data_IF_167337944922
#
_entry.id   IF_167337944922
#
_cell.length_a   1.000
_cell.length_b   1.000
_cell.length_c   1.000
_cell.angle_alpha   90.00
_cell.angle_beta   90.00
_cell.angle_gamma   90.00
#
_symmetry.space_group_name_H-M   'P 1'
#
loop_
_entity.id
_entity.type
_entity.pdbx_description
1 polymer ?
#
# COMPACT_ATOMS: atom_id res chain seq x y z
N UNK A 1 47.06 -0.99 -63.35
CA UNK A 1 47.29 0.01 -63.98
C UNK A 1 46.33 0.96 -63.24
N UNK A 2 46.86 1.79 -62.59
CA UNK A 2 45.99 2.74 -61.90
C UNK A 2 44.72 3.75 -62.47
N UNK A 3 43.78 3.71 -61.61
CA UNK A 3 42.93 5.06 -61.46
C UNK A 3 42.52 5.84 -60.63
N UNK A 4 42.42 6.80 -60.26
CA UNK A 4 42.51 7.98 -59.01
C UNK A 4 40.98 8.23 -59.50
N UNK A 5 40.46 8.47 -57.92
CA UNK A 5 38.94 9.58 -57.88
C UNK A 5 38.59 10.83 -58.40
N UNK A 6 37.77 11.10 -58.56
CA UNK A 6 37.30 12.56 -58.33
C UNK A 6 35.44 12.16 -57.55
N UNK A 7 35.48 13.59 -56.93
CA UNK A 7 34.26 13.36 -55.70
C UNK A 7 32.95 14.17 -56.37
N UNK A 8 31.67 13.87 -55.54
CA UNK A 8 30.46 14.68 -55.62
C UNK A 8 29.76 14.78 -54.34
N UNK A 9 29.92 15.82 -53.61
CA UNK A 9 28.75 16.74 -52.77
C UNK A 9 28.34 17.11 -52.80
N UNK A 10 27.02 17.10 -52.27
CA UNK A 10 25.71 17.42 -52.86
C UNK A 10 24.55 17.01 -51.93
N UNK A 11 24.64 17.35 -50.70
CA UNK A 11 23.38 17.59 -50.28
C UNK A 11 21.11 17.26 -50.16
N UNK A 12 21.16 16.00 -49.58
CA UNK A 12 20.00 15.45 -49.72
C UNK A 12 19.13 16.65 -48.87
N UNK A 13 17.79 17.07 -49.66
CA UNK A 13 16.75 17.72 -49.35
C UNK A 13 15.91 17.33 -48.25
N UNK A 14 15.31 18.30 -47.31
CA UNK A 14 14.79 17.45 -45.96
C UNK A 14 13.52 16.74 -46.01
N UNK A 15 13.00 15.93 -45.79
CA UNK A 15 11.83 14.89 -45.97
C UNK A 15 10.72 15.71 -46.21
N UNK A 16 9.62 15.31 -47.14
CA UNK A 16 8.34 16.42 -46.83
C UNK A 16 7.58 15.02 -46.44
N UNK A 17 6.94 15.70 -45.23
CA UNK A 17 5.71 14.86 -44.44
C UNK A 17 4.81 14.40 -45.48
N UNK A 18 4.52 12.95 -45.18
CA UNK A 18 3.89 11.95 -46.29
C UNK A 18 2.08 12.43 -45.79
N UNK A 19 1.11 12.56 -46.47
CA UNK A 19 -0.36 12.66 -45.74
C UNK A 19 -0.87 11.69 -46.39
N UNK A 20 -0.79 10.85 -45.50
CA UNK A 20 -2.00 9.54 -46.16
C UNK A 20 -3.29 9.83 -45.53
N UNK A 21 -4.00 9.54 -46.26
CA UNK A 21 -5.59 9.70 -46.34
C UNK A 21 -5.97 8.14 -46.43
N UNK A 22 -6.91 8.27 -45.07
CA UNK A 22 -7.09 6.75 -44.34
C UNK A 22 -8.56 6.83 -44.76
N UNK A 23 -9.56 6.12 -45.71
CA UNK A 23 -11.13 6.32 -45.48
C UNK A 23 -11.49 4.71 -45.21
N UNK A 24 -11.81 5.02 -43.16
CA UNK A 24 -12.41 4.42 -42.53
C UNK A 24 -13.65 4.55 -42.59
N UNK A 25 -14.53 3.41 -43.32
CA UNK A 25 -16.01 3.37 -42.98
C UNK A 25 -15.99 2.79 -41.70
N UNK A 26 -16.87 3.92 -40.82
CA UNK A 26 -17.43 2.97 -39.56
C UNK A 26 -18.77 2.65 -39.66
N UNK A 27 -18.99 1.25 -39.22
CA UNK A 27 -20.10 0.42 -38.61
C UNK A 27 -20.31 0.88 -37.23
N UNK A 28 -21.20 1.33 -37.05
CA UNK A 28 -21.68 1.58 -35.57
C UNK A 28 -22.11 0.92 -35.05
N UNK A 29 -21.57 -0.31 -34.31
CA UNK A 29 -21.75 -1.31 -33.28
C UNK A 29 -22.06 -0.16 -32.19
N UNK A 30 -23.36 -0.33 -31.70
CA UNK A 30 -23.75 0.93 -30.11
C UNK A 30 -23.50 -0.32 -29.03
N UNK A 31 -22.69 -1.06 -28.77
CA UNK A 31 -22.65 -1.41 -27.59
C UNK A 31 -22.12 -0.67 -26.65
N UNK A 32 -23.77 -0.70 -25.59
CA UNK A 32 -24.26 0.10 -24.27
C UNK A 32 -23.12 -0.89 -23.20
N UNK A 33 -22.25 0.33 -23.50
CA UNK A 33 -21.10 -0.42 -21.76
C UNK A 33 -22.25 0.04 -20.64
N UNK A 34 -21.79 -1.19 -20.02
CA UNK A 34 -22.98 -0.05 -18.79
C UNK A 34 -22.01 1.12 -17.97
N UNK A 35 -22.52 2.16 -17.70
CA UNK A 35 -22.09 3.25 -16.79
C UNK A 35 -22.24 2.77 -15.46
N UNK A 36 -21.07 2.05 -14.60
CA UNK A 36 -20.87 2.25 -13.27
C UNK A 36 -20.36 3.23 -13.12
N UNK A 37 -21.25 3.92 -12.01
CA UNK A 37 -21.47 5.08 -11.34
C UNK A 37 -19.68 5.45 -10.83
N UNK A 38 -18.96 6.29 -11.55
CA UNK A 38 -17.46 6.60 -10.64
C UNK A 38 -17.78 6.91 -8.96
N UNK A 39 -16.90 6.41 -8.32
CA UNK A 39 -17.39 6.88 -7.42
C UNK A 39 -18.04 6.14 -5.77
N UNK A 40 -17.78 5.25 -5.62
CA UNK A 40 -18.08 4.11 -4.12
C UNK A 40 -16.91 2.84 -4.67
N UNK A 41 -15.99 2.91 -3.38
CA UNK A 41 -15.61 1.87 -3.16
C UNK A 41 -16.45 0.78 -2.18
N UNK A 42 -16.53 -0.47 -3.10
CA UNK A 42 -17.03 -1.86 -2.55
C UNK A 42 -16.23 -1.38 -1.12
N UNK A 43 -17.24 -1.33 0.17
CA UNK A 43 -17.14 -1.55 1.64
C UNK A 43 -16.08 -2.39 1.60
N UNK A 44 -15.23 -1.97 2.67
CA UNK A 44 -14.24 -3.64 3.09
C UNK A 44 -15.00 -4.62 3.82
N UNK A 45 -14.06 -5.34 3.24
CA UNK A 45 -14.94 -6.83 3.48
C UNK A 45 -13.51 -8.20 4.16
N UNK A 46 -13.41 -8.59 5.27
CA UNK A 46 -12.48 -9.60 5.87
C UNK A 46 -13.20 -10.60 6.37
N UNK A 47 -11.90 -11.75 5.71
CA UNK A 47 -11.98 -12.80 6.23
C UNK A 47 -10.94 -13.55 6.89
N UNK A 48 -11.57 -14.29 8.16
CA UNK A 48 -10.00 -14.61 9.40
C UNK A 48 -9.61 -15.44 9.40
N UNK A 49 -8.64 -16.50 9.99
CA UNK A 49 -7.99 -17.44 10.16
C UNK A 49 -9.28 -18.45 10.63
N UNK A 50 -10.61 -18.13 11.04
CA UNK A 50 -11.11 -18.64 11.66
C UNK A 50 -12.07 -19.10 10.47
N UNK A 51 -12.51 -19.26 9.21
CA UNK A 51 -12.43 -20.13 8.23
C UNK A 51 -11.18 -21.16 7.72
N UNK A 52 -11.65 -21.59 7.74
CA UNK A 52 -11.17 -23.34 7.77
C UNK A 52 -10.43 -23.50 5.98
N UNK A 53 -10.98 -22.57 5.20
CA UNK A 53 -10.41 -22.29 3.65
C UNK A 53 -9.42 -21.43 3.72
N UNK A 54 -8.87 -20.49 4.71
CA UNK A 54 -7.84 -19.91 4.76
C UNK A 54 -6.79 -20.53 5.55
N UNK A 55 -5.45 -19.98 5.46
CA UNK A 55 -4.34 -20.39 6.24
C UNK A 55 -3.27 -19.38 5.91
N UNK A 56 -2.55 -19.73 7.27
CA UNK A 56 -1.54 -18.58 7.51
C UNK A 56 -1.10 -18.66 6.09
N UNK A 57 -0.43 -20.01 5.03
CA UNK A 57 0.61 -20.64 3.66
C UNK A 57 -0.52 -18.74 3.17
N UNK A 58 -1.79 -19.09 2.70
CA UNK A 58 -2.38 -18.62 1.95
C UNK A 58 -2.45 -16.96 2.06
N UNK A 59 -2.21 -16.54 3.50
CA UNK A 59 -1.55 -14.79 3.90
C UNK A 59 -0.42 -14.24 2.99
N UNK A 60 1.00 -15.35 3.50
CA UNK A 60 1.90 -15.50 3.19
C UNK A 60 2.17 -15.34 1.30
N UNK A 61 1.32 -16.35 0.69
CA UNK A 61 1.39 -16.24 -0.95
C UNK A 61 0.24 -15.28 -1.54
N UNK A 62 -0.61 -14.85 -0.75
CA UNK A 62 -1.29 -13.39 -0.81
C UNK A 62 -0.31 -12.45 -0.89
N UNK A 63 0.68 -12.43 -0.54
CA UNK A 63 2.02 -10.85 -0.11
C UNK A 63 2.51 -11.43 -1.51
N UNK A 64 2.85 -12.72 -1.75
CA UNK A 64 4.12 -12.46 -3.10
C UNK A 64 3.71 -12.43 -4.23
N UNK A 65 4.69 -11.23 -4.55
CA UNK A 65 4.86 -10.84 -6.10
C UNK A 65 5.64 -11.34 -7.15
N UNK A 66 5.76 -10.49 -8.14
CA UNK A 66 7.05 -11.20 -8.87
C UNK A 66 7.72 -10.99 -8.35
N UNK A 67 8.75 -12.41 -8.83
CA UNK A 67 10.49 -12.37 -8.76
C UNK A 67 10.50 -13.40 -6.95
N UNK A 68 9.61 -13.55 -6.34
CA UNK A 68 9.27 -14.03 -4.97
C UNK A 68 8.97 -15.15 -5.05
N UNK A 69 9.64 -16.26 -3.99
CA UNK A 69 8.78 -17.72 -3.68
C UNK A 69 8.73 -17.75 -1.71
N UNK A 70 7.31 -17.87 -1.36
CA UNK A 70 7.57 -18.10 -0.05
C UNK A 70 7.13 -19.62 -0.30
N UNK A 71 7.62 -19.61 1.28
CA UNK A 71 7.59 -21.18 2.01
C UNK A 71 7.84 -20.89 3.21
N UNK A 72 7.87 -22.64 4.41
CA UNK A 72 8.12 -22.21 6.09
C UNK A 72 7.29 -21.06 6.66
N UNK A 73 5.96 -21.20 5.88
CA UNK A 73 4.71 -20.11 6.68
C UNK A 73 4.23 -20.48 8.50
N UNK A 74 4.42 -19.64 8.81
CA UNK A 74 3.72 -19.84 10.40
C UNK A 74 2.77 -18.89 10.74
N UNK A 75 2.03 -18.70 11.23
CA UNK A 75 1.09 -17.40 12.43
C UNK A 75 0.97 -18.16 13.73
N UNK A 76 1.37 -17.00 14.44
CA UNK A 76 1.21 -16.91 16.19
C UNK A 76 0.22 -16.20 16.46
N UNK A 77 -0.98 -16.22 17.09
CA UNK A 77 -1.71 -15.21 17.57
C UNK A 77 -3.07 -15.70 17.36
N UNK A 78 -4.03 -15.41 17.66
CA UNK A 78 -5.78 -15.37 17.39
C UNK A 78 -6.03 -16.15 16.35
N UNK A 79 -6.70 -16.69 15.65
CA UNK A 79 -6.95 -17.15 14.25
C UNK A 79 -8.28 -15.60 13.77
N UNK A 80 -8.67 -14.95 14.99
CA UNK A 80 -9.43 -13.84 14.51
C UNK A 80 -8.50 -12.14 14.55
N UNK A 81 -7.59 -12.51 14.75
CA UNK A 81 -6.02 -11.58 14.60
C UNK A 81 -5.61 -11.06 13.19
N UNK A 82 -5.97 -12.25 12.23
CA UNK A 82 -5.75 -12.34 10.87
C UNK A 82 -6.49 -13.15 10.41
N UNK A 83 -6.31 -12.53 9.17
CA UNK A 83 -6.82 -12.69 7.59
C UNK A 83 -6.87 -11.87 6.35
N UNK A 84 -7.54 -12.43 5.07
CA UNK A 84 -7.34 -11.25 4.21
C UNK A 84 -8.47 -10.48 3.89
N UNK A 85 -8.33 -9.41 3.33
CA UNK A 85 -9.36 -8.32 2.55
C UNK A 85 -9.25 -7.76 1.51
N UNK A 86 -10.91 -7.36 1.05
CA UNK A 86 -10.73 -6.82 -0.18
C UNK A 86 -11.80 -5.82 0.18
N UNK A 87 -12.32 -4.51 -1.18
CA UNK A 87 -12.54 -3.87 -0.96
C UNK A 87 -11.76 -2.38 -0.17
N UNK A 88 -10.72 -2.50 -0.14
CA UNK A 88 -9.81 -1.05 0.43
C UNK A 88 -9.90 -0.32 -0.80
N UNK A 89 -10.35 -0.63 -1.98
CA UNK A 89 -10.48 1.05 -3.29
C UNK A 89 -8.84 1.64 -3.10
N UNK A 90 -9.10 2.03 -4.68
CA UNK A 90 -8.18 2.59 -5.08
C UNK A 90 -8.45 4.32 -5.56
N UNK A 91 -7.93 5.53 -5.91
CA UNK A 91 -8.11 6.97 -5.89
C UNK A 91 -8.96 7.14 -5.20
N UNK A 92 -9.93 8.25 -5.86
CA UNK A 92 -10.82 9.41 -4.72
C UNK A 92 -11.58 8.23 -4.43
N UNK A 93 -11.39 8.86 -2.53
CA UNK A 93 -13.20 7.11 -2.20
C UNK A 93 -12.58 6.43 -1.83
N UNK A 94 -11.13 5.56 -2.05
CA UNK A 94 -10.51 4.83 -1.26
C UNK A 94 -10.40 4.44 0.10
N UNK A 95 -10.78 3.61 0.78
CA UNK A 95 -10.59 3.13 2.23
C UNK A 95 -9.01 3.13 2.83
N UNK A 96 -8.53 2.17 2.04
CA UNK A 96 -6.97 1.76 2.53
C UNK A 96 -5.90 2.29 1.55
N UNK A 97 -6.52 2.45 0.14
CA UNK A 97 -5.57 2.87 -1.07
C UNK A 97 -4.91 1.83 -2.14
N UNK A 98 -5.35 0.31 -2.05
CA UNK A 98 -4.93 -0.59 -2.87
C UNK A 98 -6.52 -1.86 -2.12
N UNK A 99 -6.80 -2.52 -3.36
CA UNK A 99 -8.20 -3.20 -3.70
C UNK A 99 -8.37 -4.22 -2.11
N UNK A 100 -7.43 -4.70 -1.91
CA UNK A 100 -6.89 -6.11 -1.47
C UNK A 100 -5.71 -6.29 -1.20
N UNK A 101 -5.66 -7.83 0.15
CA UNK A 101 -4.25 -7.95 0.61
C UNK A 101 -4.79 -8.49 2.12
N UNK A 102 -3.74 -9.16 3.15
CA UNK A 102 -3.80 -9.25 4.09
C UNK A 102 -3.98 -8.67 5.04
N UNK A 103 -4.84 -8.77 6.14
CA UNK A 103 -4.85 -7.97 7.94
C UNK A 103 -4.17 -8.38 8.70
N UNK A 104 -3.54 -8.03 10.15
CA UNK A 104 -3.21 -8.22 11.26
C UNK A 104 -3.93 -7.34 11.83
N UNK A 105 -3.88 -7.52 13.03
CA UNK A 105 -4.57 -7.02 13.89
C UNK A 105 -4.03 -7.15 15.56
N UNK A 106 -4.16 -6.71 16.84
CA UNK A 106 -4.25 -6.29 18.02
C UNK A 106 -5.61 -6.86 18.51
N UNK A 107 -6.23 -6.92 17.59
CA UNK A 107 -7.83 -7.08 17.86
C UNK A 107 -8.49 -8.50 17.22
N UNK A 108 -10.27 -7.99 16.83
CA UNK A 108 -10.37 -8.77 15.93
C UNK A 108 -10.23 -7.74 14.20
N UNK A 109 -10.06 -9.20 13.42
CA UNK A 109 -9.85 -8.35 11.96
C UNK A 109 -10.89 -8.25 11.15
N UNK A 110 -11.90 -8.00 11.57
CA UNK A 110 -13.61 -8.52 11.23
C UNK A 110 -13.66 -6.52 11.62
N UNK A 111 -12.97 -6.04 12.37
CA UNK A 111 -13.42 -5.27 13.10
C UNK A 111 -13.21 -4.01 12.60
N UNK A 112 -12.57 -3.78 11.43
CA UNK A 112 -12.18 -2.47 10.72
C UNK A 112 -12.84 -2.19 10.01
N UNK A 113 -13.94 -2.90 9.64
CA UNK A 113 -15.33 -3.13 8.64
C UNK A 113 -15.89 -1.98 9.07
N UNK A 114 -16.32 -0.61 8.26
CA UNK A 114 -16.94 0.32 8.49
C UNK A 114 -18.68 0.23 8.46
N UNK A 115 -19.31 1.22 8.48
CA UNK A 115 -18.84 2.69 8.79
C UNK A 115 -18.37 2.81 10.83
N UNK A 116 -17.28 3.77 10.49
CA UNK A 116 -16.76 3.94 11.78
C UNK A 116 -18.07 4.65 12.79
N UNK A 117 -18.23 3.63 13.59
CA UNK A 117 -20.24 3.73 15.24
C UNK A 117 -19.31 3.63 16.37
N UNK A 118 -17.87 3.65 16.67
CA UNK A 118 -17.55 3.63 18.13
C UNK A 118 -16.16 4.30 17.79
N UNK A 119 -16.45 5.24 19.40
CA UNK A 119 -14.87 5.98 19.69
C UNK A 119 -13.44 5.03 19.89
N UNK A 120 -14.31 3.96 20.10
CA UNK A 120 -13.11 2.36 20.37
C UNK A 120 -13.67 1.14 19.97
N UNK A 121 -13.13 0.36 19.32
CA UNK A 121 -13.55 -1.08 19.74
C UNK A 121 -12.11 -1.79 19.58
N UNK A 122 -12.45 -2.64 20.61
CA UNK A 122 -11.58 -4.11 21.12
C UNK A 122 -12.17 -5.35 21.05
N UNK A 123 -10.76 -6.01 21.10
CA UNK A 123 -10.76 -7.16 21.51
C UNK A 123 -9.70 -7.99 22.37
N UNK A 124 -9.82 -8.09 23.59
CA UNK A 124 -8.42 -8.76 24.27
C UNK A 124 -8.29 -10.03 24.18
N UNK A 125 -7.56 -10.95 23.38
CA UNK A 125 -7.23 -12.05 22.83
C UNK A 125 -6.61 -13.07 24.24
N UNK A 126 -6.36 -11.97 25.08
CA UNK A 126 -5.48 -13.17 25.85
C UNK A 126 -4.23 -13.65 25.41
N UNK A 127 -3.51 -13.42 24.68
CA UNK A 127 -2.27 -13.94 23.73
C UNK A 127 -0.79 -13.44 24.06
N UNK A 128 0.30 -14.50 23.55
CA UNK A 128 1.43 -13.55 24.36
C UNK A 128 1.84 -12.34 23.94
N UNK A 129 2.84 -11.71 24.20
CA UNK A 129 3.36 -10.76 22.53
C UNK A 129 4.36 -11.50 22.15
N UNK A 130 5.18 -10.40 21.67
CA UNK A 130 6.34 -10.78 20.84
C UNK A 130 7.44 -10.10 21.19
N UNK A 131 8.77 -10.64 21.62
CA UNK A 131 10.24 -10.03 21.90
C UNK A 131 10.77 -9.13 20.85
N UNK A 132 10.32 -9.88 19.60
CA UNK A 132 11.35 -8.74 18.98
C UNK A 132 10.35 -7.34 18.90
N UNK A 133 9.42 -7.26 18.89
CA UNK A 133 8.58 -5.66 19.26
C UNK A 133 8.34 -5.31 19.95
N UNK A 134 8.89 -6.18 21.90
CA UNK A 134 9.17 -5.64 22.95
C UNK A 134 10.58 -4.74 22.63
N UNK A 135 11.84 -5.30 21.85
CA UNK A 135 12.88 -4.57 21.47
C UNK A 135 13.21 -3.34 20.76
N UNK A 136 11.48 -3.28 20.15
CA UNK A 136 11.44 -1.62 19.99
C UNK A 136 11.18 -0.68 20.96
N UNK A 137 10.51 -1.15 22.26
CA UNK A 137 9.92 -0.03 23.12
C UNK A 137 10.76 0.25 24.26
N UNK A 138 10.77 1.33 24.95
CA UNK A 138 11.58 1.52 26.59
C UNK A 138 11.95 0.45 26.77
N UNK A 139 12.74 0.30 27.91
CA UNK A 139 13.42 -0.94 28.65
C UNK A 139 12.00 -1.51 29.39
N UNK A 140 11.58 -2.28 29.34
CA UNK A 140 11.33 -2.72 30.54
C UNK A 140 10.07 -3.40 29.98
N UNK A 141 9.44 -2.62 29.14
CA UNK A 141 7.88 -2.88 28.31
C UNK A 141 7.45 -4.16 27.60
N UNK A 142 6.67 -4.61 27.69
CA UNK A 142 6.66 -5.78 27.02
C UNK A 142 4.52 -5.75 26.48
N UNK A 143 5.11 -6.57 25.08
CA UNK A 143 3.67 -6.84 24.28
C UNK A 143 2.82 -7.59 24.97
N UNK A 144 1.83 -7.23 23.97
CA UNK A 144 0.58 -8.39 24.49
C UNK A 144 -0.39 -8.74 23.39
N UNK A 145 -0.91 -9.38 23.09
CA UNK A 145 -2.06 -10.22 22.03
C UNK A 145 -0.94 -9.41 20.78
N UNK A 146 -0.01 -10.57 20.67
CA UNK A 146 0.65 -10.47 19.20
C UNK A 146 -0.31 -11.10 18.03
N UNK A 147 -0.56 -10.40 17.21
CA UNK A 147 -0.60 -11.35 15.90
C UNK A 147 0.68 -11.12 14.93
N UNK A 148 1.85 -12.56 14.89
CA UNK A 148 2.49 -12.80 14.14
C UNK A 148 2.89 -13.61 12.93
N UNK A 149 3.12 -13.18 11.43
CA UNK A 149 2.91 -13.88 10.13
C UNK A 149 4.74 -14.31 10.14
N UNK A 150 5.07 -15.38 9.99
CA UNK A 150 6.36 -15.59 9.55
C UNK A 150 6.47 -16.57 8.46
N UNK A 151 7.47 -16.30 7.58
CA UNK A 151 7.88 -16.80 6.47
C UNK A 151 9.28 -16.85 5.78
N UNK A 152 9.52 -17.80 5.62
CA UNK A 152 10.75 -17.59 4.44
C UNK A 152 10.26 -17.31 3.10
N UNK A 153 11.22 -16.65 2.40
CA UNK A 153 11.12 -16.04 1.12
C UNK A 153 12.78 -15.99 0.10
N UNK A 154 12.50 -16.54 -0.56
CA UNK A 154 13.55 -16.45 -1.97
C UNK A 154 13.26 -15.76 -3.02
N UNK A 155 13.94 -14.23 -2.84
CA UNK A 155 14.50 -12.97 -3.83
C UNK A 155 14.82 -13.46 -5.05
N UNK A 156 14.26 -12.78 -6.36
CA UNK A 156 15.49 -12.94 -6.96
C UNK A 156 16.35 -11.81 -7.47
N UNK A 157 15.89 -10.74 -6.81
CA UNK A 157 16.36 -9.21 -6.53
C UNK A 157 17.34 -9.29 -5.17
N UNK A 158 18.44 -8.08 -4.86
CA UNK A 158 18.63 -7.90 -3.89
C UNK A 158 18.30 -6.50 -3.06
N UNK A 159 16.93 -6.38 -3.52
CA UNK A 159 16.28 -5.39 -2.54
C UNK A 159 14.68 -5.97 -2.96
N UNK A 160 14.00 -6.15 -1.75
CA UNK A 160 12.04 -6.39 -1.73
C UNK A 160 11.54 -5.17 -1.32
N UNK A 161 10.24 -4.94 -1.84
CA UNK A 161 9.60 -3.93 -1.27
C UNK A 161 8.19 -4.62 -1.05
N UNK A 162 7.63 -3.48 -0.12
CA UNK A 162 6.30 -4.35 0.16
C UNK A 162 5.51 -2.34 0.52
N UNK A 163 3.73 -2.63 0.36
CA UNK A 163 2.78 -1.93 0.45
C UNK A 163 2.60 -2.20 1.85
N UNK A 164 1.90 -0.98 2.80
CA UNK A 164 1.12 -0.82 3.72
C UNK A 164 0.48 -0.04 4.08
N UNK A 165 -0.64 -0.20 5.08
CA UNK A 165 -1.44 1.01 6.21
C UNK A 165 -1.63 0.44 7.41
N UNK A 166 -1.12 1.73 8.27
CA UNK A 166 -1.28 1.58 9.34
C UNK A 166 -2.59 2.11 9.91
N UNK A 167 -3.39 1.54 10.78
CA UNK A 167 -4.88 2.13 11.54
C UNK A 167 -4.84 1.90 12.72
N UNK A 168 -5.51 2.76 13.19
CA UNK A 168 -6.40 2.23 15.35
C UNK A 168 -7.15 3.10 15.51
N UNK A 169 -7.71 2.57 16.32
CA UNK A 169 -8.97 3.82 17.23
C UNK A 169 -8.24 4.54 18.57
N UNK A 170 -6.69 4.45 18.71
CA UNK A 170 -6.10 4.89 19.05
C UNK A 170 -5.92 6.46 18.97
N UNK A 171 -6.20 6.34 18.02
CA UNK A 171 -6.24 8.09 17.27
C UNK A 171 -7.63 8.87 17.87
N UNK A 172 -7.91 10.23 18.04
CA UNK A 172 -6.46 10.98 18.11
C UNK A 172 -6.23 10.75 19.51
N UNK A 173 -7.03 10.44 20.59
CA UNK A 173 -6.94 10.34 21.61
C UNK A 173 -5.77 9.89 22.60
N UNK A 174 -5.36 8.63 22.27
CA UNK A 174 -4.27 8.21 22.81
C UNK A 174 -2.60 8.67 22.12
N UNK A 175 -2.81 9.99 21.34
CA UNK A 175 -1.39 10.72 20.89
C UNK A 175 -0.86 11.07 21.90
N UNK A 176 0.72 10.41 22.23
CA UNK A 176 1.64 11.13 22.63
C UNK A 176 1.76 10.76 24.41
N UNK A 177 0.89 9.77 24.99
CA UNK A 177 0.30 9.35 25.87
C UNK A 177 0.91 7.96 26.72
N UNK A 178 1.51 7.16 25.78
CA UNK A 178 1.98 6.43 26.22
C UNK A 178 1.42 5.06 26.12
N UNK A 179 0.64 4.87 25.43
CA UNK A 179 0.03 3.19 24.82
C UNK A 179 -0.18 3.19 23.07
N UNK A 180 0.81 2.63 22.49
CA UNK A 180 1.46 2.93 21.21
C UNK A 180 1.30 1.14 21.08
N UNK A 181 0.59 0.55 20.27
CA UNK A 181 0.67 -0.35 19.63
C UNK A 181 1.72 -0.64 18.97
N UNK A 182 2.52 -1.25 18.90
CA UNK A 182 4.14 -1.28 18.10
C UNK A 182 3.64 -2.41 16.99
N UNK A 183 4.20 -2.43 15.79
CA UNK A 183 4.25 -3.30 14.66
C UNK A 183 5.86 -3.15 13.79
N UNK A 184 6.14 -4.12 13.25
CA UNK A 184 7.70 -4.21 12.74
C UNK A 184 7.21 -5.47 11.37
N UNK A 185 8.01 -4.91 10.54
CA UNK A 185 8.50 -5.76 9.49
C UNK A 185 9.64 -6.05 9.69
N UNK A 186 10.01 -7.09 9.98
CA UNK A 186 11.56 -7.82 10.30
C UNK A 186 11.97 -8.51 8.82
N UNK A 187 12.84 -8.10 7.92
CA UNK A 187 13.47 -8.88 6.56
C UNK A 187 14.62 -9.22 7.48
N UNK A 188 15.17 -10.28 7.67
CA UNK A 188 16.51 -10.91 7.96
C UNK A 188 16.77 -10.11 9.47
N UNK A 189 15.38 -9.85 10.39
CA UNK A 189 15.81 -9.25 11.84
C UNK A 189 15.83 -7.59 11.53
N UNK A 190 15.83 -7.59 10.59
CA UNK A 190 15.74 -5.60 10.68
C UNK A 190 14.32 -5.23 10.39
N UNK A 191 14.10 -4.11 10.83
CA UNK A 191 13.28 -3.69 11.03
C UNK A 191 12.93 -2.80 9.93
N UNK A 192 12.27 -2.77 8.56
CA UNK A 192 11.63 -1.78 7.61
C UNK A 192 10.32 -0.90 7.77
N UNK A 193 9.37 -0.83 9.09
CA UNK A 193 8.50 -0.40 8.98
C UNK A 193 8.87 0.78 9.61
N UNK A 194 9.50 1.97 9.02
CA UNK A 194 9.89 3.10 9.47
C UNK A 194 9.49 4.46 8.98
N UNK A 195 9.44 5.41 9.77
CA UNK A 195 9.24 6.60 8.87
C UNK A 195 10.42 7.92 9.58
N UNK A 196 11.57 8.31 8.91
CA UNK A 196 12.41 8.92 9.45
C UNK A 196 13.32 8.18 10.37
N UNK A 197 13.69 6.54 10.04
CA UNK A 197 13.84 5.93 11.59
C UNK A 197 13.06 5.48 12.46
N UNK A 198 12.13 6.22 12.75
CA UNK A 198 11.05 6.16 13.87
C UNK A 198 10.45 4.48 12.96
N UNK A 199 10.02 4.01 13.91
CA UNK A 199 8.79 2.68 14.15
C UNK A 199 7.77 3.47 14.01
N UNK A 200 6.92 2.94 12.89
CA UNK A 200 5.38 3.53 12.66
C UNK A 200 4.40 3.25 13.81
N UNK A 201 4.15 4.37 14.20
CA UNK A 201 2.93 3.92 15.15
C UNK A 201 2.11 5.81 15.16
N UNK A 202 1.14 5.43 16.42
CA UNK A 202 0.24 6.74 16.48
C UNK A 202 0.69 7.76 17.05
N UNK A 203 2.23 7.76 17.26
CA UNK A 203 2.86 8.99 17.76
C UNK A 203 3.65 9.33 16.74
N UNK A 204 4.21 8.91 15.71
CA UNK A 204 5.16 8.65 14.60
C UNK A 204 4.43 9.47 13.27
N UNK A 205 2.96 9.11 13.08
CA UNK A 205 2.43 9.74 11.97
C UNK A 205 1.01 10.15 12.47
N UNK A 206 1.05 11.00 12.84
CA UNK A 206 -0.57 11.97 13.47
C UNK A 206 -1.07 13.10 12.92
N UNK A 207 -2.09 14.07 13.05
CA UNK A 207 -2.64 15.24 13.40
C UNK A 207 -1.23 16.62 13.36
N UNK A 208 -0.09 16.06 14.00
CA UNK A 208 0.93 17.10 14.59
C UNK A 208 2.19 16.36 13.96
N UNK A 209 2.60 15.30 13.80
CA UNK A 209 3.99 14.79 13.32
C UNK A 209 3.69 13.97 11.92
N UNK A 210 4.36 14.25 11.21
CA UNK A 210 4.36 13.70 9.40
C UNK A 210 2.98 13.59 9.50
N UNK A 211 1.76 14.62 9.31
CA UNK A 211 0.73 15.03 9.24
C UNK A 211 0.29 14.72 7.60
N UNK A 212 1.25 14.93 6.75
CA UNK A 212 0.80 14.56 5.23
C UNK A 212 1.15 12.97 5.02
N UNK A 213 1.16 12.38 5.95
CA UNK A 213 1.68 10.44 5.75
C UNK A 213 0.09 10.07 6.38
N UNK A 214 -0.82 11.12 7.22
CA UNK A 214 -2.06 10.58 8.19
C UNK A 214 -3.36 10.70 7.65
N UNK A 215 -4.29 10.05 7.54
CA UNK A 215 -5.57 10.33 7.27
C UNK A 215 -6.43 9.97 8.44
N UNK A 216 -7.27 11.24 8.70
CA UNK A 216 -7.88 11.74 10.41
C UNK A 216 -9.55 10.98 9.68
N UNK A 217 -9.95 9.84 10.23
CA UNK A 217 -11.21 9.17 10.34
C UNK A 217 -12.06 10.00 11.68
N UNK A 218 -11.43 10.10 12.59
CA UNK A 218 -12.34 10.49 13.87
C UNK A 218 -13.85 10.75 13.83
N UNK A 219 -15.08 10.58 14.64
CA UNK A 219 -16.72 10.43 14.24
C UNK A 219 -16.58 12.98 14.81
N UNK A 220 -17.27 13.22 13.70
CA UNK A 220 -17.47 14.08 13.55
C UNK A 220 -18.86 14.76 14.98
N UNK A 221 -19.33 15.77 15.04
CA UNK A 221 -19.92 16.56 16.15
C UNK A 221 -21.23 15.49 15.75
N UNK A 222 -21.63 15.17 14.62
CA UNK A 222 -22.81 14.24 14.45
C UNK A 222 -22.59 12.98 13.60
N UNK A 223 -21.94 12.18 14.32
CA UNK A 223 -21.08 11.08 14.59
C UNK A 223 -20.93 10.41 13.28
N UNK A 224 -20.56 11.32 11.90
CA UNK A 224 -20.03 10.89 10.72
C UNK A 224 -18.66 10.77 10.83
N UNK A 225 -17.94 10.28 10.03
CA UNK A 225 -16.31 9.67 10.00
C UNK A 225 -16.35 9.76 8.23
N UNK A 226 -15.00 9.86 7.70
CA UNK A 226 -14.58 10.46 6.57
C UNK A 226 -14.76 9.33 5.60
N UNK A 227 -13.99 8.39 6.13
CA UNK A 227 -13.72 6.75 5.43
C UNK A 227 -14.29 5.97 5.73
N UNK A 228 -15.26 4.94 5.19
CA UNK A 228 -15.93 3.89 5.51
C UNK A 228 -14.99 2.40 6.01
N UNK A 229 -14.71 3.19 7.44
CA UNK A 229 -13.97 1.66 8.31
C UNK A 229 -13.91 2.21 9.34
N UNK A 230 -14.05 1.45 10.97
CA UNK A 230 -14.49 1.55 11.67
C UNK A 230 -13.47 1.98 12.50
N UNK A 231 -12.05 2.20 11.99
CA UNK A 231 -11.01 2.83 12.56
C UNK A 231 -10.76 4.67 12.82
N UNK A 232 -10.72 5.03 13.69
CA UNK A 232 -10.20 6.48 13.75
C UNK A 232 -9.64 7.12 13.13
N UNK A 233 -8.50 6.50 12.54
CA UNK A 233 -7.47 7.26 12.18
C UNK A 233 -6.33 5.87 11.32
N UNK A 234 -5.49 6.40 10.26
CA UNK A 234 -4.92 5.74 9.61
C UNK A 234 -3.84 6.30 8.59
N UNK A 235 -2.64 5.64 8.31
CA UNK A 235 -1.96 5.82 7.60
C UNK A 235 -2.57 6.69 5.94
N UNK A 236 -1.30 7.22 4.95
CA UNK A 236 -1.69 7.01 3.33
C UNK A 236 -0.58 5.16 3.36
N UNK A 237 -0.82 5.40 1.82
CA UNK A 237 -0.17 4.06 1.82
C UNK A 237 1.18 4.00 1.75
N UNK A 238 1.94 3.81 3.04
CA UNK A 238 3.51 3.37 2.78
C UNK A 238 4.34 2.26 2.63
N UNK A 239 5.74 2.47 2.43
CA UNK A 239 6.42 1.23 1.72
C UNK A 239 7.50 0.95 2.52
N UNK A 240 7.85 -0.20 2.62
CA UNK A 240 8.87 -0.88 3.45
C UNK A 240 9.67 -0.86 2.05
N UNK A 241 11.07 -1.24 2.51
CA UNK A 241 12.08 -1.74 1.59
C UNK A 241 13.19 -2.48 2.32
N UNK A 242 13.62 -3.51 1.95
CA UNK A 242 14.99 -4.24 2.78
C UNK A 242 15.80 -4.93 2.14
N UNK A 243 17.17 -4.79 2.51
CA UNK A 243 18.07 -5.44 1.32
C UNK A 243 18.44 -7.14 1.65
N UNK A 244 18.49 -7.58 0.95
CA UNK A 244 18.08 -9.21 1.02
C UNK A 244 18.93 -9.76 -0.11
N UNK A 245 19.41 -11.29 0.28
CA UNK A 245 20.05 -12.03 -0.41
C UNK A 245 19.72 -12.51 -1.56
N UNK A 246 19.98 -12.08 -2.65
CA UNK A 246 19.12 -12.82 -3.95
C UNK A 246 19.43 -14.05 -4.49
N UNK A 247 18.56 -14.82 -4.94
CA UNK A 247 18.31 -16.29 -5.16
C UNK A 247 19.13 -17.30 -4.26
N UNK A 248 18.79 -16.81 -2.98
CA UNK A 248 18.74 -17.26 -1.35
C UNK A 248 17.46 -17.19 -0.43
N UNK A 249 17.14 -18.03 0.35
CA UNK A 249 16.84 -17.94 1.37
C UNK A 249 16.76 -16.96 2.46
N UNK A 250 15.89 -15.75 2.75
CA UNK A 250 15.82 -14.60 3.50
C UNK A 250 14.38 -15.13 4.28
N UNK A 251 14.46 -14.32 5.92
CA UNK A 251 13.21 -14.48 6.60
C UNK A 251 12.52 -13.39 6.87
N UNK A 252 10.82 -13.11 6.81
CA UNK A 252 10.04 -12.28 7.24
C UNK A 252 9.53 -12.36 8.15
N UNK A 253 9.12 -11.43 9.23
CA UNK A 253 8.46 -11.29 9.86
C UNK A 253 7.73 -10.14 10.11
N UNK A 254 6.74 -10.28 10.13
CA UNK A 254 5.42 -9.01 10.02
C UNK A 254 4.76 -9.33 11.51
N UNK A 255 4.81 -8.56 11.95
CA UNK A 255 4.29 -8.54 13.55
C UNK A 255 3.59 -7.02 14.06
N UNK A 256 2.28 -7.43 14.58
CA UNK A 256 1.94 -6.20 15.40
C UNK A 256 1.10 -6.60 17.25
N UNK A 257 1.54 -5.94 17.92
CA UNK A 257 0.89 -6.53 19.33
C UNK A 257 0.30 -4.91 20.14
N UNK A 258 0.25 -5.09 20.75
CA UNK A 258 -0.52 -4.40 22.01
C UNK A 258 0.40 -4.10 22.97
N UNK A 259 0.65 -2.54 23.68
CA UNK A 259 1.60 -2.15 24.79
C UNK A 259 1.05 -1.28 25.99
N UNK A 260 0.33 -2.20 26.62
CA UNK A 260 -0.10 -1.62 28.24
C UNK A 260 -1.03 -2.42 28.34
N UNK A 261 -2.60 -1.48 28.01
CA UNK A 261 -3.73 -2.09 28.45
C UNK A 261 -5.09 -2.94 27.55
N UNK A 262 -4.44 -3.39 26.29
CA UNK A 262 -5.10 -4.29 25.26
C UNK A 262 -6.77 -3.04 25.20
N UNK A 263 -6.90 -2.02 25.23
CA UNK A 263 -8.55 -1.63 25.40
C UNK A 263 -8.74 -0.89 23.82
N UNK A 264 -7.95 -0.97 22.78
CA UNK A 264 -8.18 -0.55 21.82
C UNK A 264 -7.03 -1.26 20.31
N UNK A 265 -7.98 -1.47 19.49
CA UNK A 265 -6.85 -2.39 18.61
C UNK A 265 -6.28 -1.10 17.72
N UNK A 266 -5.16 -1.75 17.08
CA UNK A 266 -4.66 -1.59 16.17
C UNK A 266 -4.65 -2.84 15.04
N UNK A 267 -4.32 -1.92 13.68
CA UNK A 267 -4.63 -2.69 12.42
C UNK A 267 -2.79 -2.37 11.41
N UNK A 268 -2.82 -3.73 10.52
CA UNK A 268 -2.25 -3.38 9.59
C UNK A 268 -2.21 -4.24 8.51
N UNK A 269 -3.12 -3.18 7.50
CA UNK A 269 -3.46 -3.65 6.22
C UNK A 269 -2.29 -3.85 5.11
N UNK A 270 -1.76 -4.93 4.57
CA UNK A 270 -0.68 -5.35 3.69
C UNK A 270 -1.41 -5.68 2.16
N UNK A 271 -0.93 -5.27 1.00
CA UNK A 271 -1.37 -4.83 0.04
C UNK A 271 -0.62 -6.41 -0.80
N UNK A 272 -1.35 -7.17 -1.31
CA UNK A 272 -1.60 -8.50 -2.49
C UNK A 272 -0.64 -8.15 -3.40
N UNK A 273 0.43 -8.72 -3.84
CA UNK A 273 1.33 -9.35 -4.25
C UNK A 273 2.55 -8.17 -4.20
N UNK A 274 2.66 -7.27 -3.18
CA UNK A 274 3.36 -6.22 -2.96
C UNK A 274 4.88 -6.60 -3.12
N UNK A 275 4.78 -7.80 -2.24
CA UNK A 275 6.11 -8.64 -2.25
C UNK A 275 6.75 -8.48 -3.14
N UNK A 276 7.64 -7.61 -3.87
CA UNK A 276 8.50 -7.80 -5.16
C UNK A 276 10.11 -7.47 -4.95
N UNK A 277 10.58 -7.79 -5.87
CA UNK A 277 11.88 -7.62 -6.09
C UNK A 277 12.45 -6.54 -7.31
N UNK A 278 13.34 -5.36 -6.73
CA UNK A 278 13.66 -4.30 -6.81
C UNK A 278 13.14 -3.09 -6.03
N UNK A 279 13.77 -1.77 -5.78
CA UNK A 279 13.33 -0.99 -5.45
C UNK A 279 12.15 0.01 -5.47
N UNK A 280 10.99 0.74 -5.14
CA UNK A 280 10.35 1.32 -5.61
C UNK A 280 10.24 1.95 -7.07
N UNK A 281 9.98 1.71 -8.20
CA UNK A 281 9.88 2.27 -9.16
C UNK A 281 9.01 3.20 -8.66
N UNK A 282 9.55 4.82 -8.84
CA UNK A 282 8.96 5.89 -8.67
C UNK A 282 7.83 6.00 -9.97
N UNK A 283 6.76 5.35 -9.43
CA UNK A 283 5.78 5.27 -10.15
C UNK A 283 5.37 6.40 -9.98
N UNK A 284 5.20 8.19 -10.89
CA UNK A 284 4.46 8.61 -10.65
C UNK A 284 3.29 9.05 -10.39
N UNK A 285 2.84 9.43 -9.44
CA UNK A 285 1.69 9.50 -8.69
C UNK A 285 0.53 10.86 -9.62
N UNK A 286 -0.46 9.94 -9.93
CA UNK A 286 -1.27 10.72 -10.73
C UNK A 286 -1.04 12.01 -11.16
N UNK A 287 -0.87 12.81 -12.16
CA UNK A 287 -0.58 14.62 -12.13
C UNK A 287 -1.79 15.28 -11.23
N UNK A 288 -1.30 15.83 -10.17
CA UNK A 288 -2.13 16.13 -9.42
C UNK A 288 -2.39 17.89 -9.64
N UNK A 289 -2.33 18.60 -10.88
CA UNK A 289 -2.61 19.58 -11.17
C UNK A 289 -3.40 20.01 -12.54
N UNK A 290 -4.42 19.01 -12.90
CA UNK A 290 -5.34 19.13 -13.63
C UNK A 290 -6.18 19.95 -13.85
N UNK A 291 -6.59 20.95 -14.19
CA UNK A 291 -7.31 22.17 -14.52
C UNK A 291 -7.48 22.33 -15.51
N UNK A 292 -9.09 21.91 -15.95
CA UNK A 292 -9.58 22.34 -17.41
C UNK A 292 -11.01 22.93 -16.50
N UNK A 293 -11.22 24.29 -17.80
CA UNK A 293 -12.01 24.91 -17.55
C UNK A 293 -13.18 24.54 -18.61
N UNK A 294 -14.47 25.05 -18.44
CA UNK A 294 -15.66 24.65 -19.94
C UNK A 294 -14.94 25.61 -21.14
N UNK A 295 -14.15 25.19 -22.10
CA UNK A 295 -14.12 25.80 -23.52
C UNK A 295 -12.54 25.83 -23.58
N UNK A 296 -11.45 25.02 -23.16
CA UNK A 296 -10.31 25.04 -23.38
C UNK A 296 -10.08 23.81 -24.34
N UNK A 297 -9.62 24.24 -25.58
CA UNK A 297 -9.28 23.24 -26.32
C UNK A 297 -8.35 21.96 -26.26
N UNK A 298 -7.25 22.48 -24.89
CA UNK A 298 -6.47 21.35 -24.51
C UNK A 298 -5.88 21.93 -23.14
N UNK A 299 -6.35 21.20 -22.09
CA UNK A 299 -5.41 21.10 -20.99
C UNK A 299 -3.61 21.35 -20.88
N UNK A 300 -3.01 22.16 -19.83
CA UNK A 300 -1.83 22.06 -19.76
C UNK A 300 -1.50 20.98 -18.00
N UNK A 301 -0.84 19.86 -18.73
CA UNK A 301 -0.29 19.47 -17.61
C UNK A 301 1.12 19.48 -17.29
N UNK A 302 1.35 20.01 -16.06
CA UNK A 302 2.67 20.34 -15.25
C UNK A 302 3.18 19.08 -14.73
N UNK A 303 3.94 18.03 -14.93
CA UNK A 303 4.45 17.32 -14.73
C UNK A 303 5.77 17.36 -14.36
N UNK A 304 6.90 16.97 -13.53
CA UNK A 304 8.01 17.21 -13.10
C UNK A 304 8.82 15.27 -12.89
N UNK A 305 8.81 14.61 -13.78
CA UNK A 305 8.89 13.61 -13.39
C UNK A 305 10.09 13.17 -12.25
N UNK A 306 10.58 12.18 -11.83
CA UNK A 306 11.76 12.25 -10.45
C UNK A 306 12.55 11.12 -11.79
N UNK A 307 13.63 11.85 -11.23
CA UNK A 307 15.24 11.79 -11.58
C UNK A 307 15.39 10.54 -12.30
N UNK A 308 14.79 9.55 -12.04
CA UNK A 308 15.36 8.32 -12.14
C UNK A 308 15.22 7.26 -13.62
N UNK A 309 15.86 8.34 -14.75
CA UNK A 309 16.55 7.61 -15.47
C UNK A 309 15.55 7.26 -17.01
N UNK A 310 13.91 6.66 -17.23
CA UNK A 310 13.77 6.52 -17.94
C UNK A 310 13.37 7.58 -18.65
N UNK A 311 13.36 7.31 -20.08
CA UNK A 311 12.87 8.47 -21.25
C UNK A 311 11.32 8.92 -20.59
N UNK A 312 11.28 9.77 -20.58
CA UNK A 312 9.93 10.52 -20.77
C UNK A 312 8.62 10.28 -21.40
N UNK A 313 7.56 9.09 -21.17
CA UNK A 313 6.61 9.02 -21.36
C UNK A 313 5.71 10.11 -21.96
N UNK A 314 5.27 10.30 -23.10
CA UNK A 314 4.62 11.72 -23.56
C UNK A 314 3.10 10.90 -23.88
N UNK A 315 2.32 11.62 -23.12
CA UNK A 315 1.09 11.00 -22.81
C UNK A 315 0.13 12.00 -24.13
N UNK A 316 -0.45 11.51 -24.75
CA UNK A 316 -1.57 12.41 -25.54
C UNK A 316 -3.30 12.47 -24.86
N UNK A 317 -3.66 13.19 -24.15
CA UNK A 317 -4.49 13.54 -23.78
C UNK A 317 -5.84 14.15 -25.31
N UNK A 318 -6.78 13.06 -25.63
CA UNK A 318 -7.85 13.74 -26.54
C UNK A 318 -8.73 13.59 -25.95
N UNK A 319 -9.20 15.07 -25.48
CA UNK A 319 -10.84 15.60 -25.40
C UNK A 319 -11.75 14.98 -26.28
N UNK A 320 -13.01 14.07 -26.31
CA UNK A 320 -13.70 13.84 -27.03
C UNK A 320 -15.13 14.65 -26.79
#
# INVERSE_FOLDING_TARGET
MSRERAPTDGTRPPPRPLRILVAATAALVASVAPTVPAGASPGLSVTDLTDEALSATDLAEALAGEGVTVSGVSFTGAETAAGVFSGGGTGEGAIVGFEEGILLSTGAAVDVVGPNEADAITTDHGTAGDADLDALLPEGAATRDAAVLGFDFVPSGTVVTFRYVFSSDEYNEFVGVGFNDVFGFFVNGENCATVNGDPVSIDSINLESHSDLYRNNERDEIGSAPIDTEMDGLTVVLACQATVNAGETNTMKLAIADVGDGLVDSNVFIEAGSLTTGPLEDVPGPPQNVAAFPADAAALLDWDPPTSGGEPDIYEATCT
#
